data_IF_366191903597
#
_entry.id   IF_366191903597
#
_cell.length_a   1.000
_cell.length_b   1.000
_cell.length_c   1.000
_cell.angle_alpha   90.00
_cell.angle_beta   90.00
_cell.angle_gamma   90.00
#
_symmetry.space_group_name_H-M   'P 1'
#
loop_
_entity.id
_entity.type
_entity.pdbx_description
1 polymer ?
#
# COMPACT_ATOMS: atom_id res chain seq x y z
N UNK A 1 -11.22 -50.21 6.46
CA UNK A 1 -11.72 -48.34 7.14
C UNK A 1 -10.09 -47.77 5.72
N UNK A 2 -11.25 -47.70 4.84
CA UNK A 2 -10.58 -46.90 3.49
C UNK A 2 -10.71 -45.62 4.45
N UNK A 3 -9.32 -44.85 4.42
CA UNK A 3 -9.17 -43.48 4.31
C UNK A 3 -9.54 -42.63 2.93
N UNK A 4 -10.10 -41.53 2.91
CA UNK A 4 -10.55 -40.76 1.56
C UNK A 4 -9.22 -40.63 1.56
N UNK A 5 -8.52 -40.41 0.37
CA UNK A 5 -7.26 -39.46 -0.25
C UNK A 5 -7.84 -38.76 -0.34
N UNK A 6 -7.38 -37.12 0.05
CA UNK A 6 -7.80 -35.85 -0.22
C UNK A 6 -6.97 -35.68 -1.35
N UNK A 7 -7.32 -35.41 -2.52
CA UNK A 7 -6.90 -35.04 -3.80
C UNK A 7 -6.34 -33.72 -3.48
N UNK A 8 -5.41 -33.28 -3.41
CA UNK A 8 -4.44 -32.05 -3.42
C UNK A 8 -5.14 -31.38 -4.84
N UNK A 9 -6.07 -30.41 -4.61
CA UNK A 9 -6.20 -29.74 -5.97
C UNK A 9 -4.73 -29.38 -6.49
N UNK A 10 -4.45 -29.61 -7.30
CA UNK A 10 -3.09 -28.92 -8.46
C UNK A 10 -3.58 -27.11 -8.33
N UNK A 11 -2.97 -26.74 -8.70
CA UNK A 11 -2.78 -25.41 -8.41
C UNK A 11 -3.01 -25.17 -10.02
N UNK A 12 -4.09 -24.21 -10.54
CA UNK A 12 -4.23 -24.14 -11.98
C UNK A 12 -2.89 -23.09 -12.34
N UNK A 13 -2.42 -23.92 -13.38
CA UNK A 13 -1.65 -22.79 -14.10
C UNK A 13 -2.10 -21.14 -14.38
N UNK A 14 -1.26 -20.22 -13.86
CA UNK A 14 -1.41 -19.04 -13.77
C UNK A 14 -1.30 -18.16 -15.26
N UNK A 15 -2.47 -17.81 -15.56
CA UNK A 15 -2.61 -17.03 -17.19
C UNK A 15 -1.53 -16.11 -17.06
N UNK A 16 -1.05 -16.09 -18.23
CA UNK A 16 0.13 -14.87 -18.27
C UNK A 16 -0.53 -14.72 -20.19
N UNK A 17 -1.25 -15.05 -21.06
CA UNK A 17 -1.06 -14.82 -22.30
C UNK A 17 -2.74 -14.16 -22.47
N UNK A 18 -2.76 -13.06 -22.93
CA UNK A 18 -4.13 -12.47 -22.96
C UNK A 18 -5.30 -12.92 -23.81
N UNK A 19 -4.81 -13.55 -24.50
CA UNK A 19 -6.14 -14.51 -25.04
C UNK A 19 -6.56 -15.74 -24.81
N UNK A 20 -6.00 -15.42 -23.29
CA UNK A 20 -6.62 -16.75 -22.86
C UNK A 20 -7.15 -16.67 -21.48
N UNK A 21 -7.36 -14.86 -21.57
CA UNK A 21 -8.24 -14.28 -20.29
C UNK A 21 -9.56 -14.46 -20.36
N UNK A 22 -10.49 -15.08 -19.47
CA UNK A 22 -11.63 -15.87 -19.36
C UNK A 22 -12.86 -14.30 -19.56
N UNK A 23 -13.61 -13.97 -20.13
CA UNK A 23 -14.91 -13.42 -20.29
C UNK A 23 -14.69 -12.59 -18.67
N UNK A 24 -15.18 -11.60 -18.09
CA UNK A 24 -15.53 -11.17 -16.71
C UNK A 24 -16.71 -9.44 -17.15
N UNK A 25 -17.31 -9.85 -15.94
CA UNK A 25 -18.13 -8.91 -15.52
C UNK A 25 -17.84 -7.77 -14.57
N UNK A 26 -17.40 -6.28 -14.56
CA UNK A 26 -17.16 -5.49 -13.67
C UNK A 26 -18.43 -5.06 -13.16
N UNK A 27 -18.63 -5.12 -11.62
CA UNK A 27 -19.67 -4.21 -11.20
C UNK A 27 -19.39 -2.44 -11.30
N UNK A 28 -21.02 -1.86 -11.37
CA UNK A 28 -20.58 -0.24 -12.00
C UNK A 28 -20.28 0.43 -10.34
N UNK A 29 -19.38 0.60 -10.12
CA UNK A 29 -18.79 2.17 -9.21
C UNK A 29 -19.71 2.83 -8.74
N UNK A 30 -20.57 3.16 -9.80
CA UNK A 30 -21.59 4.41 -9.88
C UNK A 30 -22.74 4.23 -9.44
N UNK A 31 -23.48 2.58 -8.71
CA UNK A 31 -24.58 2.13 -8.79
C UNK A 31 -24.43 1.66 -7.25
N UNK A 32 -25.98 2.20 -6.56
CA UNK A 32 -25.69 2.43 -4.55
C UNK A 32 -26.34 0.83 -4.79
N UNK A 33 -26.43 0.36 -3.52
CA UNK A 33 -26.98 -0.41 -3.15
C UNK A 33 -28.51 -0.62 -3.05
N UNK A 34 -28.68 0.12 -3.08
CA UNK A 34 -30.45 0.47 -3.26
C UNK A 34 -30.85 0.12 -5.07
N UNK A 35 -29.72 0.56 -5.85
CA UNK A 35 -30.01 0.70 -6.84
C UNK A 35 -30.16 1.73 -7.61
N UNK A 36 -30.00 2.66 -6.94
CA UNK A 36 -29.72 4.29 -7.52
C UNK A 36 -28.53 4.70 -8.34
N UNK A 37 -28.25 5.59 -9.56
CA UNK A 37 -27.68 5.82 -10.29
C UNK A 37 -26.98 7.04 -9.14
N UNK A 38 -25.05 6.99 -8.69
CA UNK A 38 -24.67 8.15 -8.55
C UNK A 38 -24.28 9.21 -9.71
N UNK A 39 -24.78 10.52 -9.59
CA UNK A 39 -24.81 11.18 -10.63
C UNK A 39 -24.21 12.65 -10.11
N UNK A 40 -24.00 13.04 -8.78
CA UNK A 40 -23.59 14.11 -8.34
C UNK A 40 -22.67 13.85 -7.48
N UNK A 41 -21.89 14.26 -6.89
CA UNK A 41 -20.79 14.46 -5.65
C UNK A 41 -21.39 14.67 -4.16
N UNK A 42 -22.63 14.86 -3.89
CA UNK A 42 -22.94 14.45 -2.73
C UNK A 42 -23.62 13.17 -2.37
N UNK A 43 -24.15 12.44 -3.63
CA UNK A 43 -24.93 11.49 -3.71
C UNK A 43 -23.43 10.08 -3.69
N UNK A 44 -22.10 10.45 -4.40
CA UNK A 44 -21.17 9.49 -3.91
C UNK A 44 -20.61 9.60 -2.29
N UNK A 45 -20.33 11.02 -2.21
CA UNK A 45 -19.70 10.83 -0.94
C UNK A 45 -20.81 10.57 0.40
N UNK A 46 -21.68 11.11 0.16
CA UNK A 46 -22.34 10.54 1.40
C UNK A 46 -23.35 8.95 1.42
N UNK A 47 -23.40 8.83 0.65
CA UNK A 47 -24.20 6.95 0.12
C UNK A 47 -22.99 6.34 -0.54
N UNK A 48 -22.76 6.53 -1.31
CA UNK A 48 -22.16 5.21 -2.25
C UNK A 48 -20.47 4.88 -2.08
N UNK A 49 -20.05 6.24 -1.55
CA UNK A 49 -18.59 5.92 -0.84
C UNK A 49 -18.22 5.24 0.48
N UNK A 50 -19.17 5.25 1.18
CA UNK A 50 -19.70 4.49 2.44
C UNK A 50 -20.16 2.75 2.45
N UNK A 51 -20.79 2.64 1.49
CA UNK A 51 -20.96 1.09 0.86
C UNK A 51 -19.43 0.81 0.33
N UNK A 52 -18.99 1.49 -0.74
CA UNK A 52 -18.18 0.67 -1.58
C UNK A 52 -16.60 0.33 -0.34
N UNK A 53 -16.57 1.50 0.74
CA UNK A 53 -15.54 1.62 1.94
C UNK A 53 -16.27 0.16 2.40
N UNK A 54 -17.08 -0.20 2.61
CA UNK A 54 -18.13 -1.06 3.74
C UNK A 54 -17.63 -2.46 2.76
N UNK A 55 -17.85 -2.16 1.74
CA UNK A 55 -17.52 -3.44 0.97
C UNK A 55 -15.93 -4.06 0.76
N UNK A 56 -15.40 -3.06 0.61
CA UNK A 56 -13.53 -3.12 0.87
C UNK A 56 -13.22 -4.03 2.42
N UNK A 57 -13.71 -3.44 3.22
CA UNK A 57 -13.27 -3.51 4.55
C UNK A 57 -14.11 -5.56 4.62
N UNK A 58 -15.43 -5.47 4.27
CA UNK A 58 -16.09 -6.69 4.82
C UNK A 58 -15.14 -8.38 3.48
N UNK A 59 -15.52 -7.50 2.47
CA UNK A 59 -14.87 -8.63 1.81
C UNK A 59 -13.07 -8.50 1.42
N UNK A 60 -12.31 -7.78 1.69
CA UNK A 60 -10.75 -7.93 1.38
C UNK A 60 -9.80 -7.51 2.74
N UNK A 61 -9.93 -6.04 3.65
CA UNK A 61 -8.69 -6.13 4.28
C UNK A 61 -9.28 -6.22 5.63
N UNK A 62 -10.36 -6.40 5.65
CA UNK A 62 -11.37 -6.32 7.80
C UNK A 62 -11.33 -4.99 8.17
N UNK A 63 -12.56 -4.93 8.88
CA UNK A 63 -12.23 -3.70 10.17
C UNK A 63 -11.59 -3.24 11.23
N UNK A 64 -10.53 -2.14 10.28
CA UNK A 64 -9.58 -1.39 11.48
C UNK A 64 -9.84 -1.37 12.75
N UNK A 65 -9.99 -1.75 14.06
CA UNK A 65 -10.58 -0.78 15.03
C UNK A 65 -9.99 0.55 15.07
N UNK A 66 -11.29 1.10 15.38
CA UNK A 66 -11.22 2.54 16.31
C UNK A 66 -10.01 2.41 17.51
N UNK A 67 -8.77 3.05 17.27
CA UNK A 67 -7.43 3.22 18.36
C UNK A 67 -7.76 4.56 18.68
N UNK A 68 -8.44 5.79 18.41
CA UNK A 68 -8.63 6.85 19.03
C UNK A 68 -8.23 6.86 20.53
N UNK A 69 -8.78 6.31 21.58
CA UNK A 69 -8.60 5.92 23.00
C UNK A 69 -6.86 5.40 23.10
N UNK A 70 -6.43 4.37 22.79
CA UNK A 70 -5.13 3.97 22.60
C UNK A 70 -4.30 5.01 21.78
N UNK A 71 -4.19 5.71 20.86
CA UNK A 71 -3.51 6.62 20.50
C UNK A 71 -3.55 7.80 21.60
N UNK A 72 -4.19 8.07 22.43
CA UNK A 72 -3.76 9.28 23.37
C UNK A 72 -2.44 8.98 24.28
N UNK A 73 -2.17 7.40 24.82
CA UNK A 73 -1.06 7.61 25.17
C UNK A 73 0.08 7.47 24.44
N UNK A 74 0.10 7.91 22.51
CA UNK A 74 1.47 8.04 22.54
C UNK A 74 2.45 8.30 22.40
N UNK A 75 3.70 7.63 22.23
CA UNK A 75 4.74 8.43 22.67
C UNK A 75 5.72 7.91 21.09
N UNK A 76 6.28 9.74 21.25
CA UNK A 76 7.52 9.92 20.20
C UNK A 76 8.69 10.04 20.94
N UNK A 77 9.93 8.93 20.21
CA UNK A 77 10.98 9.97 20.61
C UNK A 77 12.04 10.01 19.48
N UNK A 78 13.14 10.78 19.38
CA UNK A 78 14.16 11.44 18.24
C UNK A 78 15.31 10.69 18.74
N UNK A 79 15.48 9.91 18.33
CA UNK A 79 16.61 8.83 18.70
C UNK A 79 17.94 9.50 18.17
N UNK A 80 17.98 9.94 16.51
CA UNK A 80 19.36 10.26 16.55
C UNK A 80 18.83 11.52 15.46
N UNK A 81 19.58 12.75 15.17
CA UNK A 81 19.24 13.77 14.04
C UNK A 81 20.41 14.19 14.00
N UNK A 82 20.72 14.65 12.41
CA UNK A 82 21.34 15.32 11.72
C UNK A 82 21.26 15.86 10.66
N UNK A 83 21.97 17.15 10.60
CA UNK A 83 22.11 17.65 9.38
C UNK A 83 22.81 17.56 7.45
N UNK A 84 23.54 16.15 7.94
CA UNK A 84 24.89 16.24 7.34
C UNK A 84 23.98 14.63 5.73
N UNK A 85 23.50 14.58 6.58
CA UNK A 85 22.55 13.29 5.13
C UNK A 85 22.68 14.07 4.00
N UNK A 86 23.07 12.97 2.80
CA UNK A 86 23.42 13.72 1.52
C UNK A 86 24.54 14.40 1.37
N UNK A 87 25.19 14.15 2.09
CA UNK A 87 26.15 15.44 2.19
C UNK A 87 26.32 16.71 2.45
N UNK A 88 25.19 17.05 3.48
CA UNK A 88 24.34 18.30 3.86
C UNK A 88 23.29 18.94 3.04
N UNK A 89 22.70 17.71 1.90
CA UNK A 89 21.59 18.58 1.31
C UNK A 89 19.86 18.24 2.08
N UNK A 90 20.40 16.89 3.55
CA UNK A 90 19.07 16.81 3.86
C UNK A 90 18.75 16.78 5.66
N UNK A 91 18.19 16.67 6.42
CA UNK A 91 17.99 16.83 7.90
C UNK A 91 17.46 15.06 7.54
N UNK A 92 18.44 14.29 8.49
CA UNK A 92 17.89 12.68 8.96
C UNK A 92 17.67 13.14 10.25
N UNK A 93 15.95 12.16 10.35
CA UNK A 93 15.60 11.98 11.82
C UNK A 93 14.84 10.65 11.76
N UNK A 94 15.83 9.97 13.14
CA UNK A 94 15.14 8.49 13.19
C UNK A 94 14.12 8.83 14.38
N UNK A 95 12.99 8.13 14.55
CA UNK A 95 12.18 8.38 15.18
C UNK A 95 11.90 6.70 15.96
N UNK A 96 11.73 6.15 17.27
CA UNK A 96 10.95 5.32 17.79
C UNK A 96 9.86 5.54 18.43
N UNK A 97 8.46 5.26 18.01
CA UNK A 97 7.48 5.39 17.89
C UNK A 97 6.51 4.34 18.90
N UNK A 98 5.80 4.25 19.59
CA UNK A 98 5.03 3.96 20.34
C UNK A 98 3.10 4.55 20.16
N UNK A 99 2.98 4.07 19.29
CA UNK A 99 1.75 4.59 18.81
C UNK A 99 0.64 4.44 19.79
N UNK A 100 0.36 3.56 20.63
CA UNK A 100 -0.12 3.13 21.60
C UNK A 100 0.31 2.99 23.21
N UNK A 101 1.08 3.63 23.35
CA UNK A 101 1.99 3.42 24.27
C UNK A 101 3.35 2.76 24.68
N UNK A 102 3.89 3.40 25.39
CA UNK A 102 5.33 2.39 25.58
C UNK A 102 5.07 0.72 26.02
N UNK A 103 3.69 0.37 26.53
CA UNK A 103 3.63 -0.97 26.87
C UNK A 103 3.20 -1.40 25.91
N UNK A 104 2.90 -0.83 24.84
CA UNK A 104 2.65 -1.86 23.23
C UNK A 104 3.41 -1.85 22.52
N UNK A 105 3.67 -2.29 21.25
CA UNK A 105 4.98 -2.75 20.23
C UNK A 105 4.96 -1.33 19.84
N UNK A 106 6.06 -1.25 19.02
CA UNK A 106 6.74 0.26 18.86
C UNK A 106 7.24 0.21 17.24
N UNK A 107 7.67 0.62 16.58
CA UNK A 107 8.45 0.78 15.23
C UNK A 107 9.37 2.01 15.06
N UNK A 108 10.13 2.08 14.67
CA UNK A 108 11.04 3.35 14.10
C UNK A 108 10.92 3.47 12.57
N UNK A 109 10.96 4.76 12.39
CA UNK A 109 10.71 5.35 11.40
C UNK A 109 12.06 6.14 11.13
N UNK A 110 11.98 6.54 9.83
CA UNK A 110 13.49 7.24 8.87
C UNK A 110 12.43 8.84 8.22
N UNK A 111 12.95 9.74 8.17
CA UNK A 111 12.91 10.87 7.99
C UNK A 111 13.92 11.27 7.43
N UNK A 112 13.98 11.87 6.16
CA UNK A 112 14.44 13.08 5.36
C UNK A 112 14.02 14.09 4.95
N UNK A 113 14.23 15.49 5.43
CA UNK A 113 13.72 16.40 4.99
C UNK A 113 14.79 17.46 4.18
N UNK A 114 14.25 17.74 3.02
CA UNK A 114 15.27 18.89 2.49
C UNK A 114 15.81 20.37 3.39
N UNK A 115 17.29 20.55 3.54
CA UNK A 115 18.27 21.12 4.32
C UNK A 115 17.64 22.72 3.08
N UNK A 116 17.38 22.90 2.10
CA UNK A 116 17.35 24.07 1.12
C UNK A 116 15.59 24.65 1.43
N UNK A 117 14.91 23.51 1.59
CA UNK A 117 13.33 24.07 2.10
C UNK A 117 12.81 25.64 2.52
N UNK A 118 12.20 26.11 2.38
CA UNK A 118 12.19 27.89 2.79
C UNK A 118 11.07 27.48 3.26
N UNK A 119 9.60 27.05 3.48
CA UNK A 119 8.73 26.39 3.82
C UNK A 119 8.72 24.99 4.17
N UNK A 120 7.72 24.59 4.98
CA UNK A 120 7.69 22.93 5.44
C UNK A 120 7.40 22.19 3.99
N UNK A 121 7.91 21.61 4.21
CA UNK A 121 8.31 20.53 3.02
C UNK A 121 6.98 19.24 2.36
N UNK A 122 6.37 18.72 1.42
CA UNK A 122 5.65 18.02 1.36
C UNK A 122 6.35 16.62 1.24
N UNK A 123 5.43 15.59 1.61
CA UNK A 123 6.22 14.36 2.19
C UNK A 123 5.69 12.78 1.49
N UNK A 124 6.62 12.42 0.74
CA UNK A 124 5.98 10.61 0.89
C UNK A 124 6.53 9.87 1.63
N UNK A 125 5.62 9.21 1.75
CA UNK A 125 5.20 8.09 2.85
C UNK A 125 4.67 6.97 2.66
N UNK A 126 6.26 5.60 2.92
CA UNK A 126 5.89 4.93 2.40
C UNK A 126 6.19 3.71 3.27
N UNK A 127 6.30 2.36 3.54
CA UNK A 127 6.88 1.48 4.33
C UNK A 127 8.17 0.24 3.59
N UNK A 128 8.90 0.14 3.98
CA UNK A 128 10.28 -0.91 3.30
C UNK A 128 10.05 -2.27 3.77
N UNK A 129 10.66 -3.11 3.04
CA UNK A 129 10.78 -4.46 2.85
C UNK A 129 11.59 -5.05 4.16
N UNK A 130 12.85 -4.36 4.09
CA UNK A 130 14.04 -4.86 4.98
C UNK A 130 14.66 -4.06 6.33
N UNK A 131 13.96 -3.52 6.73
CA UNK A 131 14.14 -2.50 7.55
C UNK A 131 14.89 -1.20 6.76
N UNK A 132 14.47 0.00 7.96
CA UNK A 132 15.49 1.29 7.28
C UNK A 132 16.82 1.18 7.02
N UNK A 133 17.70 0.35 7.73
CA UNK A 133 19.03 0.41 6.65
C UNK A 133 19.49 -0.31 5.69
N UNK A 134 18.19 -0.68 5.04
CA UNK A 134 18.49 -1.49 3.77
C UNK A 134 18.08 -0.26 2.65
N UNK A 135 17.50 0.57 2.92
CA UNK A 135 16.66 1.50 2.10
C UNK A 135 17.89 2.70 1.54
N UNK A 136 18.86 2.69 2.33
CA UNK A 136 20.11 3.71 2.57
C UNK A 136 21.36 2.76 2.36
N UNK A 137 22.27 3.74 1.87
CA UNK A 137 24.21 3.45 2.35
C UNK A 137 24.83 4.49 3.51
N UNK A 138 23.53 5.23 4.06
CA UNK A 138 24.04 6.31 5.29
C UNK A 138 23.93 4.51 6.41
N UNK A 139 25.60 5.22 6.60
CA UNK A 139 25.77 4.22 7.98
C UNK A 139 25.31 4.72 9.53
N UNK A 140 24.43 5.67 9.58
CA UNK A 140 23.99 5.82 10.67
C UNK A 140 22.33 5.61 10.69
N UNK A 141 22.04 4.96 9.88
CA UNK A 141 20.31 4.36 10.06
C UNK A 141 20.53 3.21 10.41
N UNK A 142 19.75 3.17 11.92
CA UNK A 142 19.57 1.84 12.72
C UNK A 142 18.94 0.51 11.91
N UNK A 143 19.18 -0.78 11.87
CA UNK A 143 18.26 -1.70 11.41
C UNK A 143 17.50 -1.93 12.41
N UNK A 144 16.45 -2.63 12.17
CA UNK A 144 15.05 -3.05 13.58
C UNK A 144 15.45 -4.05 13.97
N UNK A 145 14.69 -3.99 15.28
CA UNK A 145 14.90 -5.21 16.29
C UNK A 145 13.89 -6.26 15.73
N UNK A 146 12.89 -6.15 14.96
CA UNK A 146 11.92 -6.35 14.27
C UNK A 146 12.31 -8.00 13.96
N UNK A 147 11.68 -8.78 13.77
CA UNK A 147 11.56 -9.87 13.05
C UNK A 147 11.72 -9.48 11.43
N UNK A 148 12.67 -10.19 10.66
CA UNK A 148 12.55 -10.34 9.30
C UNK A 148 12.65 -11.32 8.37
N UNK A 149 12.02 -11.27 7.14
CA UNK A 149 12.13 -12.45 6.25
C UNK A 149 13.42 -12.85 6.39
N UNK A 150 13.48 -14.28 6.09
CA UNK A 150 14.73 -14.86 5.66
C UNK A 150 15.85 -14.08 4.74
N UNK A 151 15.69 -13.42 3.92
CA UNK A 151 16.03 -12.46 2.67
C UNK A 151 17.06 -11.66 3.09
N UNK A 152 16.21 -11.65 4.24
CA UNK A 152 16.91 -9.65 4.91
C UNK A 152 17.64 -9.88 6.41
N UNK A 153 17.41 -11.22 6.64
CA UNK A 153 17.97 -11.91 8.20
C UNK A 153 19.61 -12.23 7.96
N UNK A 154 20.51 -12.19 9.24
CA UNK A 154 21.57 -12.91 9.28
C UNK A 154 20.81 -14.54 9.31
N UNK A 155 22.09 -15.35 8.88
CA UNK A 155 22.05 -16.57 8.43
C UNK A 155 21.48 -17.46 9.18
N UNK A 156 20.56 -17.73 9.39
CA UNK A 156 20.26 -18.93 10.65
C UNK A 156 19.00 -18.14 11.65
N UNK A 157 18.78 -16.69 11.47
CA UNK A 157 18.44 -16.45 12.54
C UNK A 157 16.80 -15.42 11.58
N UNK A 158 16.51 -14.49 12.34
CA UNK A 158 15.31 -13.91 12.14
C UNK A 158 15.57 -11.73 12.17
N UNK A 159 16.66 -11.79 12.71
CA UNK A 159 17.34 -10.38 12.69
C UNK A 159 18.03 -9.80 11.64
N UNK A 160 17.91 -8.59 10.96
CA UNK A 160 18.03 -7.44 10.36
C UNK A 160 19.46 -7.91 10.11
N UNK A 161 20.11 -8.57 9.27
CA UNK A 161 21.12 -8.33 8.41
C UNK A 161 21.94 -7.05 8.83
N UNK A 162 23.07 -6.42 9.13
CA UNK A 162 23.55 -4.76 9.47
C UNK A 162 24.74 -5.20 7.91
N UNK A 163 24.64 -6.16 7.28
CA UNK A 163 25.65 -6.42 5.66
C UNK A 163 24.64 -5.95 4.49
N UNK A 164 23.15 -6.11 5.22
CA UNK A 164 22.09 -5.77 3.51
C UNK A 164 22.01 -4.32 4.05
N UNK A 165 22.85 -3.28 4.30
CA UNK A 165 22.82 -1.87 4.19
C UNK A 165 22.66 -1.07 3.08
N UNK A 166 22.01 -0.47 2.68
CA UNK A 166 22.02 0.33 0.98
C UNK A 166 21.47 -1.01 0.06
N UNK A 167 21.20 -2.41 0.36
CA UNK A 167 20.57 -3.07 -0.42
C UNK A 167 19.40 -3.12 -1.37
N UNK A 168 18.57 -2.19 -1.13
CA UNK A 168 17.78 -1.32 -1.56
C UNK A 168 17.43 -0.16 -1.93
N UNK A 169 18.86 0.74 -2.17
CA UNK A 169 19.30 1.92 -2.58
C UNK A 169 18.15 2.42 -3.79
N UNK A 170 18.23 1.07 -4.92
CA UNK A 170 17.60 1.18 -6.12
C UNK A 170 16.03 1.57 -6.21
N UNK A 171 15.55 1.13 -5.25
CA UNK A 171 13.87 1.35 -4.95
C UNK A 171 13.49 2.58 -3.87
N UNK A 172 14.55 3.14 -3.35
CA UNK A 172 14.43 4.14 -2.21
C UNK A 172 15.09 5.52 -3.02
N UNK A 173 15.04 6.02 -3.71
CA UNK A 173 15.08 7.44 -4.57
C UNK A 173 15.51 8.66 -3.87
N UNK A 174 15.90 8.97 -1.85
CA UNK A 174 15.63 10.05 -1.52
C UNK A 174 16.45 10.74 -1.81
N UNK A 175 17.54 10.95 -2.49
CA UNK A 175 18.48 12.21 -2.69
C UNK A 175 17.37 12.79 -4.13
N UNK A 176 16.69 11.85 -5.16
CA UNK A 176 16.26 12.75 -5.85
C UNK A 176 14.85 13.11 -5.32
N UNK A 177 14.22 12.91 -4.68
CA UNK A 177 13.21 13.28 -3.79
C UNK A 177 13.83 14.84 -3.40
N UNK A 178 14.23 14.85 -2.56
CA UNK A 178 15.47 15.75 -1.58
C UNK A 178 15.49 17.04 -2.56
N UNK A 179 16.33 16.99 -3.73
CA UNK A 179 16.83 17.86 -4.63
C UNK A 179 15.40 18.33 -5.40
N UNK A 180 14.45 18.00 -5.26
CA UNK A 180 12.94 18.36 -6.21
C UNK A 180 12.40 19.10 -4.64
N UNK A 181 12.92 18.95 -3.42
CA UNK A 181 12.13 19.86 -2.35
C UNK A 181 10.97 18.81 -1.16
N UNK A 182 11.67 17.97 -2.02
CA UNK A 182 10.04 16.29 -1.13
C UNK A 182 11.07 15.89 0.30
N UNK A 183 10.25 16.11 0.93
CA UNK A 183 10.76 14.94 2.26
C UNK A 183 10.44 13.96 1.86
N UNK A 184 11.12 12.63 2.44
CA UNK A 184 10.68 10.85 2.10
C UNK A 184 10.70 10.33 3.98
N UNK A 185 9.72 10.10 3.97
CA UNK A 185 9.67 8.87 5.11
C UNK A 185 9.11 8.08 5.30
N UNK A 186 9.92 6.70 5.79
CA UNK A 186 9.76 5.01 5.50
C UNK A 186 10.02 4.54 7.22
N UNK A 187 8.71 3.14 7.02
CA UNK A 187 8.93 2.44 8.51
C UNK A 187 8.93 1.34 8.13
N UNK A 188 9.85 0.02 8.61
CA UNK A 188 9.39 -1.69 8.21
C UNK A 188 8.64 -1.88 8.73
N UNK A 189 7.92 -2.32 7.51
CA UNK A 189 6.43 -2.88 7.86
C UNK A 189 6.07 -4.18 8.59
N UNK A 190 7.22 -4.77 8.81
CA UNK A 190 7.24 -6.00 9.69
C UNK A 190 7.32 -5.11 11.35
N UNK A 191 7.77 -4.11 11.33
CA UNK A 191 7.65 -3.30 12.65
C UNK A 191 5.83 -3.42 12.99
N UNK A 192 5.10 -3.44 12.29
CA UNK A 192 3.68 -3.43 12.23
C UNK A 192 3.32 -4.77 12.81
N UNK A 193 3.73 -5.62 11.48
CA UNK A 193 3.27 -6.85 11.26
C UNK A 193 3.92 -8.09 10.92
N UNK A 194 4.69 -8.78 11.34
CA UNK A 194 5.58 -9.45 10.60
C UNK A 194 4.81 -10.24 9.55
N UNK A 195 5.41 -10.63 8.03
CA UNK A 195 4.79 -10.73 6.68
C UNK A 195 4.87 -12.36 6.83
N UNK A 196 3.92 -13.39 7.87
CA UNK A 196 4.09 -14.91 7.93
C UNK A 196 2.73 -14.77 8.82
N UNK A 197 2.03 -15.98 8.34
CA UNK A 197 1.20 -16.36 9.09
C UNK A 197 0.63 -16.28 10.40
N UNK A 198 1.22 -16.40 11.22
CA UNK A 198 2.03 -15.98 12.86
C UNK A 198 1.92 -14.89 13.17
N UNK A 199 2.38 -14.24 12.02
CA UNK A 199 3.00 -12.51 12.10
C UNK A 199 1.90 -11.79 13.35
N UNK A 200 0.85 -12.17 13.56
CA UNK A 200 -0.03 -11.27 14.01
C UNK A 200 0.10 -11.17 15.56
N UNK A 201 0.81 -12.46 15.91
CA UNK A 201 0.82 -12.85 17.29
C UNK A 201 1.95 -11.74 17.99
N UNK A 202 3.08 -11.21 16.88
CA UNK A 202 4.06 -9.79 17.76
C UNK A 202 3.96 -8.86 16.87
N UNK A 203 2.80 -8.60 15.99
CA UNK A 203 2.21 -7.11 15.64
C UNK A 203 0.79 -6.72 16.17
N UNK A 204 0.87 -5.30 16.08
CA UNK A 204 -0.04 -4.56 16.21
C UNK A 204 -1.39 -4.83 16.57
N UNK A 205 -1.80 -5.87 15.81
CA UNK A 205 -2.86 -6.65 15.94
C UNK A 205 -3.07 -6.95 16.74
N UNK A 206 -2.33 -8.00 17.25
CA UNK A 206 -2.92 -8.64 18.83
C UNK A 206 -3.01 -7.88 19.88
N UNK A 207 -2.06 -6.51 19.74
CA UNK A 207 -1.96 -5.33 20.77
C UNK A 207 -2.89 -4.78 21.06
N UNK A 208 -4.22 -4.75 19.94
CA UNK A 208 -4.98 -3.84 19.38
C UNK A 208 -6.36 -4.39 19.66
N UNK A 209 -6.47 -5.35 19.45
CA UNK A 209 -7.86 -6.35 19.08
C UNK A 209 -8.26 -6.52 20.18
N UNK A 210 -9.32 -6.44 20.90
CA UNK A 210 -10.50 -6.16 22.31
C UNK A 210 -10.05 -7.54 22.83
N UNK A 211 -10.01 -8.57 22.42
CA UNK A 211 -9.89 -9.74 22.93
C UNK A 211 -8.06 -10.95 23.22
N UNK A 212 -7.35 -9.83 22.55
CA UNK A 212 -6.11 -9.65 22.29
C UNK A 212 -5.41 -11.31 21.82
N UNK A 213 -6.01 -11.83 20.89
CA UNK A 213 -5.72 -13.00 20.55
C UNK A 213 -7.17 -12.60 19.60
N UNK A 214 -6.50 -12.77 17.85
CA UNK A 214 -6.62 -12.68 17.03
C UNK A 214 -6.76 -14.40 17.01
N UNK A 215 -7.92 -15.13 17.03
CA UNK A 215 -7.94 -16.31 16.33
C UNK A 215 -8.35 -15.81 14.87
N UNK A 216 -7.47 -16.52 13.94
CA UNK A 216 -7.27 -16.60 12.70
C UNK A 216 -8.93 -15.97 12.19
N UNK A 217 -8.91 -14.83 11.87
CA UNK A 217 -10.00 -14.52 10.84
C UNK A 217 -11.34 -14.97 11.22
N UNK A 218 -11.99 -14.37 12.13
CA UNK A 218 -13.62 -14.01 12.84
C UNK A 218 -13.59 -13.23 11.58
N UNK A 219 -14.81 -13.63 10.25
CA UNK A 219 -15.27 -12.71 9.42
C UNK A 219 -15.30 -11.12 9.96
N UNK A 220 -14.81 -10.39 8.99
CA UNK A 220 -15.16 -8.64 9.54
C UNK A 220 -13.50 -8.54 10.46
N UNK A 221 -13.09 -9.02 10.96
CA UNK A 221 -11.51 -8.87 11.39
C UNK A 221 -10.77 -8.06 10.83
N UNK A 222 -9.86 -7.22 10.93
CA UNK A 222 -8.71 -6.36 9.83
C UNK A 222 -7.20 -7.66 9.72
N UNK A 223 -7.03 -8.04 8.49
CA UNK A 223 -5.70 -8.74 8.18
C UNK A 223 -4.50 -7.79 7.82
N UNK A 224 -3.36 -8.42 7.90
CA UNK A 224 -1.96 -7.77 7.77
C UNK A 224 -2.12 -6.56 6.81
N UNK A 225 -2.15 -6.88 5.92
CA UNK A 225 -2.05 -5.18 5.11
C UNK A 225 -3.14 -4.09 5.73
N UNK A 226 -4.58 -4.31 6.38
CA UNK A 226 -4.99 -2.96 7.23
C UNK A 226 -4.14 -3.05 8.35
N UNK A 227 -3.56 -3.89 8.73
CA UNK A 227 -2.68 -3.22 10.34
C UNK A 227 -1.49 -2.69 9.32
N UNK A 228 -0.87 -2.57 8.42
CA UNK A 228 0.21 -2.32 7.52
C UNK A 228 0.03 -0.79 6.88
N UNK A 229 -1.83 -0.60 6.57
CA UNK A 229 -2.24 0.42 6.22
C UNK A 229 -2.05 1.60 7.63
N UNK A 230 -3.29 0.81 8.80
CA UNK A 230 -2.88 1.18 9.83
C UNK A 230 -1.41 1.70 10.42
N UNK A 231 -0.51 1.65 10.26
CA UNK A 231 0.46 1.92 10.49
C UNK A 231 1.34 3.12 9.75
N UNK A 232 1.21 2.87 8.03
CA UNK A 232 0.81 4.19 7.70
C UNK A 232 0.47 5.81 7.98
N UNK A 233 -0.79 5.93 8.49
CA UNK A 233 -1.43 6.42 8.88
C UNK A 233 -1.11 6.62 10.66
N UNK A 234 -0.34 6.30 11.03
CA UNK A 234 0.66 6.53 12.34
C UNK A 234 2.13 6.94 11.97
N UNK A 235 2.34 6.99 11.00
CA UNK A 235 3.78 7.67 10.61
C UNK A 235 2.94 9.26 9.55
N UNK A 236 1.95 9.00 9.41
CA UNK A 236 1.55 10.79 9.24
C UNK A 236 0.88 11.84 10.56
N UNK A 237 0.47 10.74 11.70
CA UNK A 237 0.24 11.31 13.25
C UNK A 237 1.66 11.38 13.73
N UNK A 238 3.21 11.50 13.34
CA UNK A 238 4.07 11.45 13.79
C UNK A 238 4.29 13.16 12.66
N UNK A 239 4.59 12.46 11.55
CA UNK A 239 4.80 13.71 10.46
C UNK A 239 3.49 14.73 11.04
N UNK A 240 2.83 15.05 11.19
CA UNK A 240 1.73 15.92 11.74
C UNK A 240 2.61 16.98 12.97
N UNK A 241 3.06 16.13 13.74
CA UNK A 241 4.20 17.17 14.37
C UNK A 241 5.57 17.33 14.08
N UNK A 242 6.14 17.48 13.18
CA UNK A 242 7.20 17.66 12.85
C UNK A 242 7.15 19.01 11.84
N UNK A 243 7.85 20.06 12.20
CA UNK A 243 7.46 21.96 11.64
C UNK A 243 8.02 21.80 10.45
N UNK A 244 8.99 20.81 10.60
CA UNK A 244 9.58 21.25 8.45
C UNK A 244 8.81 20.10 7.69
N UNK A 245 8.14 19.69 7.95
CA UNK A 245 7.06 18.61 7.48
C UNK A 245 5.72 19.10 6.81
N UNK A 246 5.85 19.75 5.88
CA UNK A 246 3.73 19.78 5.71
C UNK A 246 2.99 18.64 5.28
N UNK A 247 2.40 18.04 6.34
CA UNK A 247 2.08 16.88 6.57
C UNK A 247 -0.12 16.57 6.00
N UNK A 248 -0.35 17.88 5.68
CA UNK A 248 -1.40 17.79 4.70
C UNK A 248 -0.96 18.11 3.62
N UNK A 249 0.27 17.72 3.18
CA UNK A 249 1.02 17.41 1.49
C UNK A 249 1.66 16.32 2.08
N UNK A 250 1.06 15.38 1.91
CA UNK A 250 1.62 13.85 2.47
C UNK A 250 0.90 13.05 1.39
N UNK A 251 1.82 12.50 0.40
CA UNK A 251 1.66 11.29 -0.50
C UNK A 251 1.76 10.09 -0.32
N UNK A 252 0.92 9.02 0.19
CA UNK A 252 1.23 7.49 0.51
C UNK A 252 1.84 6.54 -0.48
N UNK A 253 2.69 5.95 -0.71
CA UNK A 253 3.28 5.26 -1.73
C UNK A 253 3.41 3.69 -1.05
N UNK A 254 3.31 2.70 -2.27
CA UNK A 254 4.26 1.31 -1.61
C UNK A 254 4.37 0.97 -2.93
N UNK A 255 4.85 -0.40 -3.20
CA UNK A 255 5.21 -1.06 -3.96
C UNK A 255 4.73 -2.57 -3.13
N UNK A 256 4.18 -3.38 -4.71
CA UNK A 256 4.10 -4.87 -4.52
C UNK A 256 2.27 -4.95 -3.09
N UNK A 257 2.94 -5.46 -2.20
CA UNK A 257 1.97 -5.77 -1.33
C UNK A 257 1.48 -4.32 -0.45
N UNK A 258 2.69 -3.83 -0.16
CA UNK A 258 2.87 -2.15 0.16
C UNK A 258 2.15 -1.01 -0.71
N UNK A 259 2.21 -1.69 -1.86
CA UNK A 259 1.04 -1.06 -2.09
C UNK A 259 -0.13 -1.15 -2.55
N UNK A 260 -0.98 -2.36 -1.73
CA UNK A 260 -1.98 -2.44 -1.17
C UNK A 260 -2.73 -1.62 -0.31
N UNK A 261 -1.65 -2.09 0.72
CA UNK A 261 -1.59 -1.25 1.79
C UNK A 261 -1.43 0.33 1.95
N UNK A 262 -0.36 0.69 0.76
CA UNK A 262 -0.96 2.32 0.77
C UNK A 262 -2.40 2.63 -0.47
N UNK A 263 -2.73 1.88 -0.94
CA UNK A 263 -4.63 2.14 -1.29
C UNK A 263 -5.23 1.85 -0.36
N UNK A 264 -5.10 1.30 0.82
CA UNK A 264 -6.15 1.08 1.79
C UNK A 264 -5.92 1.80 2.39
N UNK A 265 -5.01 2.47 2.84
CA UNK A 265 -4.26 3.45 3.86
C UNK A 265 -4.96 4.82 3.31
N UNK A 266 -4.83 4.90 2.05
CA UNK A 266 -5.78 6.32 1.16
C UNK A 266 -7.30 6.32 1.41
N UNK A 267 -7.37 4.91 1.00
CA UNK A 267 -8.84 4.97 1.71
C UNK A 267 -9.41 5.59 2.58
N UNK A 268 -9.17 4.68 3.86
CA UNK A 268 -9.32 4.77 5.27
C UNK A 268 -8.95 6.53 6.04
N UNK A 269 -7.85 6.94 5.79
CA UNK A 269 -7.85 8.20 5.69
C UNK A 269 -7.46 9.36 5.23
N UNK A 270 -8.26 10.17 4.99
CA UNK A 270 -8.38 11.26 3.81
C UNK A 270 -6.94 12.57 4.24
N UNK A 271 -6.45 11.88 5.43
CA UNK A 271 -5.69 12.95 5.43
C UNK A 271 -4.22 12.98 4.24
N UNK A 272 -3.87 11.76 4.11
CA UNK A 272 -3.34 11.52 2.85
C UNK A 272 -3.37 12.49 1.41
N UNK A 273 -3.13 13.17 1.14
CA UNK A 273 -3.55 14.69 -0.12
C UNK A 273 -3.00 13.32 -1.21
N UNK A 274 -2.25 12.41 -1.79
CA UNK A 274 -2.21 11.93 -2.63
C UNK A 274 -1.84 10.33 -2.34
N UNK A 275 -2.18 9.92 -3.05
CA UNK A 275 -2.58 8.17 -3.21
C UNK A 275 -1.39 7.29 -4.46
N UNK A 276 -0.63 6.42 -3.80
CA UNK A 276 0.22 6.01 -4.97
C UNK A 276 0.21 4.44 -4.78
N UNK A 277 0.10 3.78 -6.15
CA UNK A 277 -0.06 2.67 -6.05
C UNK A 277 1.22 1.99 -7.34
N UNK A 278 2.16 0.98 -7.25
CA UNK A 278 3.01 0.66 -7.64
C UNK A 278 3.08 -0.78 -7.90
N UNK A 279 2.85 -1.60 -9.02
CA UNK A 279 2.79 -3.29 -8.89
C UNK A 279 1.91 -3.58 -8.23
N UNK A 280 1.03 -3.34 -7.81
CA UNK A 280 0.44 -3.91 -6.60
C UNK A 280 -0.72 -5.30 -6.56
N UNK A 281 -0.98 -5.43 -7.89
CA UNK A 281 -1.60 -6.71 -8.38
C UNK A 281 -2.94 -7.19 -7.90
N UNK A 282 -3.50 -8.01 -7.87
CA UNK A 282 -4.72 -8.37 -7.69
C UNK A 282 -5.00 -8.28 -5.76
N UNK A 283 -5.93 -8.06 -5.67
CA UNK A 283 -6.06 -7.60 -4.08
C UNK A 283 -5.58 -5.95 -3.99
N UNK A 284 -4.97 -5.36 -5.10
CA UNK A 284 -4.14 -4.06 -5.29
C UNK A 284 -5.20 -3.07 -6.52
N UNK A 285 -4.57 -2.57 -7.33
CA UNK A 285 -4.72 -1.92 -8.63
C UNK A 285 -5.13 -3.13 -9.59
N UNK A 286 -4.75 -4.15 -9.86
CA UNK A 286 -4.99 -4.98 -10.93
C UNK A 286 -6.46 -5.50 -10.34
N UNK A 287 -7.19 -5.63 -11.47
CA UNK A 287 -8.91 -6.67 -11.38
C UNK A 287 -8.60 -7.57 -10.78
N UNK A 288 -9.49 -8.17 -9.86
CA UNK A 288 -9.53 -9.15 -9.42
C UNK A 288 -10.33 -10.40 -10.20
N UNK A 289 -11.11 -9.77 -10.85
CA UNK A 289 -11.99 -10.75 -12.07
C UNK A 289 -11.41 -10.80 -13.11
N UNK A 290 -10.55 -9.92 -13.29
CA UNK A 290 -9.66 -10.44 -14.85
C UNK A 290 -8.48 -11.84 -14.38
N UNK A 291 -8.81 -13.11 -14.33
CA UNK A 291 -8.12 -14.26 -14.31
C UNK A 291 -6.54 -14.23 -14.94
N UNK A 292 -5.54 -13.11 -14.36
CA UNK A 292 -4.25 -13.10 -15.14
C UNK A 292 -3.30 -12.55 -14.21
N UNK A 293 -2.44 -13.72 -14.35
CA UNK A 293 -0.75 -13.34 -13.37
C UNK A 293 -1.55 -14.16 -11.81
N UNK A 294 -1.24 -13.44 -10.96
CA UNK A 294 -2.09 -13.14 -9.67
C UNK A 294 -3.34 -12.79 -9.79
N UNK A 295 -4.01 -14.32 -8.82
CA UNK A 295 -5.23 -14.64 -8.63
C UNK A 295 -5.54 -14.28 -7.41
N UNK A 296 -7.03 -13.94 -6.92
CA UNK A 296 -7.73 -14.22 -5.21
C UNK A 296 -7.12 -15.56 -4.88
N UNK A 297 -6.92 -16.66 -5.85
CA UNK A 297 -6.83 -17.80 -4.88
C UNK A 297 -5.20 -18.01 -4.47
N UNK A 298 -4.74 -17.49 -5.83
CA UNK A 298 -3.11 -17.79 -5.43
C UNK A 298 -2.45 -16.93 -4.16
N UNK A 299 -3.34 -15.37 -4.09
CA UNK A 299 -2.80 -14.56 -2.85
C UNK A 299 -3.08 -14.74 -1.83
N UNK A 300 -4.70 -15.19 -1.37
CA UNK A 300 -4.81 -15.68 -0.15
C UNK A 300 -4.75 -17.05 0.36
N UNK A 301 -4.03 -17.78 -0.29
CA UNK A 301 -3.75 -18.99 0.39
C UNK A 301 -4.82 -20.32 0.38
N UNK A 302 -5.88 -19.82 -0.71
CA UNK A 302 -6.61 -20.70 -0.70
C UNK A 302 -5.88 -22.39 -1.35
N UNK A 303 -4.74 -22.33 -2.27
CA UNK A 303 -4.17 -23.51 -2.63
C UNK A 303 -2.87 -24.04 -1.78
N UNK A 304 -3.17 -24.83 -0.85
CA UNK A 304 -1.95 -25.24 0.29
C UNK A 304 -0.67 -25.02 0.09
N UNK A 305 -0.21 -24.45 0.58
CA UNK A 305 1.59 -24.33 1.02
C UNK A 305 1.82 -23.28 -0.04
N UNK A 306 1.13 -22.08 -0.65
CA UNK A 306 1.51 -21.09 -1.18
C UNK A 306 0.13 -19.92 -1.78
N UNK A 307 1.07 -18.61 -1.63
CA UNK A 307 0.26 -17.47 -0.93
C UNK A 307 0.37 -16.64 0.35
N UNK A 308 -0.62 -16.05 0.92
CA UNK A 308 -0.44 -15.25 2.03
C UNK A 308 -1.91 -15.64 2.70
N UNK A 309 -2.14 -16.39 3.32
CA UNK A 309 -3.26 -16.09 4.30
C UNK A 309 -3.87 -15.24 5.05
N UNK A 310 -2.72 -14.26 5.47
CA UNK A 310 -2.33 -13.61 6.29
C UNK A 310 -3.09 -12.17 5.75
N UNK A 311 -3.03 -12.02 5.05
CA UNK A 311 -2.86 -10.72 3.84
C UNK A 311 -4.23 -10.23 3.89
N UNK A 312 -4.95 -11.05 3.71
CA UNK A 312 -6.42 -10.98 3.61
C UNK A 312 -7.48 -11.30 4.76
N UNK A 313 -8.97 -11.13 4.56
CA UNK A 313 -9.25 -11.52 5.52
C UNK A 313 -10.22 -13.33 5.01
N UNK A 314 -10.80 -13.96 6.00
CA UNK A 314 -11.09 -15.31 5.61
C UNK A 314 -11.83 -15.36 4.10
N UNK A 315 -13.12 -14.48 4.22
CA UNK A 315 -14.37 -14.19 3.36
C UNK A 315 -13.14 -13.84 1.90
N UNK A 316 -12.23 -13.26 1.67
CA UNK A 316 -11.84 -12.92 0.49
C UNK A 316 -11.37 -14.08 -0.06
N UNK A 317 -10.45 -15.12 0.82
CA UNK A 317 -10.04 -16.53 0.10
C UNK A 317 -11.54 -17.12 -0.34
N UNK A 318 -12.76 -16.88 0.23
CA UNK A 318 -13.98 -17.71 -0.26
C UNK A 318 -14.29 -17.47 -2.01
N UNK A 319 -13.65 -16.43 -2.71
CA UNK A 319 -14.23 -16.07 -3.69
C UNK A 319 -13.14 -16.60 -4.66
N UNK A 320 -12.08 -16.99 -4.56
CA UNK A 320 -11.33 -18.14 -5.25
C UNK A 320 -11.79 -18.68 -5.97
N UNK A 321 -11.39 -19.17 -7.29
CA UNK A 321 -12.00 -20.34 -8.14
C UNK A 321 -13.23 -19.41 -8.47
N UNK A 322 -14.47 -18.37 -7.60
CA UNK A 322 -15.55 -17.86 -8.17
C UNK A 322 -15.00 -16.38 -8.06
N UNK A 323 -14.33 -15.52 -8.73
CA UNK A 323 -14.53 -13.71 -8.26
C UNK A 323 -15.04 -13.10 -9.02
N UNK A 324 -16.06 -14.01 -9.87
CA UNK A 324 -17.60 -13.48 -10.74
C UNK A 324 -18.47 -13.01 -9.21
N UNK A 325 -18.56 -13.72 -8.11
CA UNK A 325 -19.40 -13.66 -6.85
C UNK A 325 -18.56 -12.57 -5.82
N UNK A 326 -17.53 -12.36 -6.23
CA UNK A 326 -17.03 -10.99 -5.43
C UNK A 326 -17.68 -9.70 -5.76
N UNK A 327 -18.41 -9.37 -4.99
CA UNK A 327 -19.56 -7.85 -4.69
C UNK A 327 -18.80 -6.73 -5.22
N UNK A 328 -17.52 -6.77 -5.75
CA UNK A 328 -16.28 -5.56 -6.32
C UNK A 328 -15.34 -5.87 -6.85
N UNK A 329 -15.01 -4.77 -7.46
CA UNK A 329 -13.69 -4.87 -7.99
C UNK A 329 -12.20 -3.84 -7.30
N UNK A 330 -11.27 -4.07 -8.05
CA UNK A 330 -9.92 -3.28 -7.99
C UNK A 330 -10.42 -1.61 -7.63
N UNK A 331 -11.26 -1.45 -8.92
CA UNK A 331 -11.64 -0.10 -9.18
C UNK A 331 -12.43 0.44 -8.08
N UNK A 332 -13.27 -0.58 -7.60
CA UNK A 332 -13.71 0.35 -6.15
C UNK A 332 -12.50 0.76 -5.08
N UNK A 333 -11.77 -0.02 -4.86
CA UNK A 333 -10.44 0.40 -4.03
C UNK A 333 -10.03 2.08 -4.01
N UNK A 334 -9.89 1.65 -5.97
CA UNK A 334 -8.76 2.63 -6.42
C UNK A 334 -9.89 4.22 -6.27
N UNK A 335 -11.25 3.81 -6.40
CA UNK A 335 -12.29 5.12 -6.87
C UNK A 335 -12.44 5.73 -5.17
N UNK A 336 -11.64 5.01 -4.13
CA UNK A 336 -12.11 5.23 -2.62
C UNK A 336 -11.09 6.43 -2.45
N UNK A 337 -9.63 6.73 -3.24
CA UNK A 337 -8.79 8.14 -3.30
C UNK A 337 -9.88 9.30 -3.71
N UNK A 338 -10.38 8.98 -4.23
CA UNK A 338 -11.06 10.37 -5.07
C UNK A 338 -11.82 11.53 -4.01
N UNK A 339 -12.01 12.21 -3.83
CA UNK A 339 -11.17 13.78 -5.13
C UNK A 339 -9.53 13.44 -5.37
N UNK A 340 -9.39 13.03 -4.36
CA UNK A 340 -7.80 12.92 -4.26
C UNK A 340 -7.01 12.37 -5.35
N UNK A 341 -5.61 13.37 -5.81
CA UNK A 341 -4.96 12.31 -6.95
C UNK A 341 -4.47 10.69 -6.34
N UNK A 342 -4.41 10.15 -7.73
CA UNK A 342 -3.95 8.77 -7.46
C UNK A 342 -3.43 8.29 -8.57
N UNK A 343 -2.17 7.93 -8.28
CA UNK A 343 -1.08 7.52 -8.95
C UNK A 343 -1.30 5.63 -9.11
N UNK A 344 -1.53 5.10 -10.08
CA UNK A 344 -1.17 3.88 -10.21
C UNK A 344 0.16 3.31 -11.50
N UNK A 345 1.00 2.62 -11.14
CA UNK A 345 2.17 2.49 -12.08
C UNK A 345 2.74 1.00 -11.70
N UNK A 346 2.71 0.53 -13.52
CA UNK A 346 3.14 -0.39 -13.69
C UNK A 346 4.41 -0.99 -14.20
N UNK A 347 4.50 -2.49 -14.18
CA UNK A 347 5.64 -3.22 -15.53
C UNK A 347 5.79 -3.85 -16.35
N UNK A 348 6.24 -3.37 -17.61
CA UNK A 348 6.08 -4.56 -18.75
C UNK A 348 6.47 -5.47 -18.63
N UNK A 349 6.82 -6.49 -17.88
CA UNK A 349 7.80 -7.74 -17.84
C UNK A 349 7.32 -8.45 -16.33
N UNK A 350 6.04 -7.78 -15.74
CA UNK A 350 5.37 -8.00 -14.62
C UNK A 350 4.16 -8.70 -14.86
N UNK A 351 4.62 -9.86 -15.65
CA UNK A 351 2.69 -10.69 -15.84
C UNK A 351 2.09 -11.02 -14.59
N UNK A 352 3.09 -11.16 -13.71
CA UNK A 352 2.15 -11.37 -12.39
C UNK A 352 1.83 -10.72 -11.51
N UNK A 353 1.60 -9.39 -11.86
CA UNK A 353 1.14 -7.76 -11.36
C UNK A 353 0.03 -7.48 -11.94
N UNK A 354 0.20 -8.17 -13.10
CA UNK A 354 -1.17 -7.68 -14.32
C UNK A 354 -0.94 -6.33 -14.57
N UNK A 355 -0.14 -5.99 -15.56
CA UNK A 355 0.08 -4.47 -15.71
C UNK A 355 -1.58 -4.07 -16.39
N UNK A 356 -1.87 -4.85 -17.38
CA UNK A 356 -3.04 -4.29 -18.11
C UNK A 356 -4.30 -4.27 -16.67
N UNK A 357 -4.33 -5.07 -16.27
CA UNK A 357 -5.34 -5.31 -15.18
C UNK A 357 -5.12 -4.01 -14.21
N UNK A 358 -3.81 -3.76 -13.64
CA UNK A 358 -3.34 -2.19 -12.88
C UNK A 358 -4.36 -1.16 -13.87
N UNK A 359 -4.09 -0.88 -15.46
CA UNK A 359 -4.65 0.14 -15.47
C UNK A 359 -6.22 0.37 -16.32
N UNK A 360 -6.47 -1.05 -16.26
CA UNK A 360 -8.09 -1.31 -17.04
C UNK A 360 -8.79 -1.05 -15.43
N UNK A 361 -7.84 -1.27 -14.21
CA UNK A 361 -8.71 -1.02 -12.79
C UNK A 361 -8.60 0.48 -12.57
N UNK A 362 -7.39 1.27 -12.92
CA UNK A 362 -7.74 2.60 -13.20
C UNK A 362 -8.81 3.65 -14.01
N UNK A 363 -8.92 2.91 -15.30
CA UNK A 363 -10.13 3.22 -16.08
C UNK A 363 -11.42 2.85 -15.44
N UNK A 364 -11.70 1.92 -14.87
CA UNK A 364 -12.68 2.01 -14.73
C UNK A 364 -13.12 2.23 -12.84
N UNK A 365 -11.95 3.22 -12.41
CA UNK A 365 -12.35 4.33 -11.03
C UNK A 365 -12.40 5.64 -12.00
N UNK A 366 -12.21 5.54 -13.09
CA UNK A 366 -12.28 6.82 -13.51
C UNK A 366 -13.97 7.85 -13.79
N UNK A 367 -14.76 6.99 -13.69
CA UNK A 367 -16.49 7.57 -13.74
C UNK A 367 -16.95 7.92 -12.67
N UNK A 368 -16.05 7.89 -11.46
CA UNK A 368 -15.99 8.45 -9.62
C UNK A 368 -15.41 9.82 -9.95
N UNK A 369 -14.24 10.08 -10.25
CA UNK A 369 -13.97 11.41 -10.81
C UNK A 369 -14.64 12.17 -11.83
N UNK A 370 -14.80 11.72 -12.57
CA UNK A 370 -15.92 12.99 -13.44
C UNK A 370 -17.01 13.27 -12.55
N UNK A 371 -17.96 12.09 -11.77
CA UNK A 371 -18.86 12.74 -11.32
C UNK A 371 -18.56 13.46 -10.24
N UNK A 372 -17.54 13.69 -9.72
CA UNK A 372 -16.96 14.95 -8.68
C UNK A 372 -16.42 16.03 -9.21
N UNK A 373 -16.71 16.30 -10.77
CA UNK A 373 -16.35 16.92 -11.40
C UNK A 373 -14.90 17.45 -11.68
N UNK A 374 -13.73 16.18 -12.00
CA UNK A 374 -12.39 15.98 -12.14
C UNK A 374 -11.81 15.37 -13.16
N UNK A 375 -10.60 15.78 -13.94
CA UNK A 375 -10.73 15.19 -15.45
C UNK A 375 -10.00 13.66 -15.38
N UNK A 376 -10.12 13.09 -13.89
CA UNK A 376 -9.32 11.90 -13.73
C UNK A 376 -8.58 11.08 -14.83
N UNK A 377 -8.53 10.06 -15.36
CA UNK A 377 -7.39 9.30 -16.59
C UNK A 377 -7.46 9.78 -17.82
N UNK A 378 -8.36 10.20 -18.19
CA UNK A 378 -8.48 10.81 -19.36
C UNK A 378 -8.09 10.05 -20.81
N UNK A 379 -7.90 8.61 -20.59
CA UNK A 379 -7.81 7.81 -21.58
C UNK A 379 -8.50 6.22 -21.15
N UNK A 380 -8.74 5.77 -22.15
CA UNK A 380 -9.47 4.32 -21.96
C UNK A 380 -8.27 2.97 -22.61
N UNK A 381 -6.98 3.90 -23.63
CA UNK A 381 -5.84 2.84 -23.64
C UNK A 381 -4.82 3.48 -23.25
N UNK A 382 -4.10 1.92 -23.22
CA UNK A 382 -3.09 1.75 -21.72
C UNK A 382 -2.11 2.53 -22.72
N UNK A 383 -1.02 3.45 -22.08
CA UNK A 383 0.19 4.09 -22.97
C UNK A 383 1.32 3.29 -22.92
N UNK A 384 2.08 3.40 -23.81
CA UNK A 384 2.92 2.98 -24.32
C UNK A 384 3.73 3.07 -23.52
N UNK A 385 5.11 2.12 -23.36
CA UNK A 385 5.88 1.80 -22.58
C UNK A 385 6.96 2.98 -22.22
N UNK A 386 7.02 3.01 -21.05
CA UNK A 386 7.61 5.14 -20.57
C UNK A 386 7.14 6.18 -20.96
N UNK A 387 5.71 5.90 -20.84
CA UNK A 387 4.79 7.04 -21.47
C UNK A 387 3.99 6.82 -19.73
N UNK A 388 3.76 8.34 -19.62
CA UNK A 388 3.25 8.68 -18.39
C UNK A 388 1.70 9.27 -19.07
N UNK A 389 0.65 9.10 -18.32
CA UNK A 389 -0.76 9.71 -18.56
C UNK A 389 -1.54 10.03 -17.56
N UNK A 390 -2.76 10.68 -17.78
CA UNK A 390 -3.49 11.35 -16.68
C UNK A 390 -3.13 12.60 -16.16
N UNK A 391 -4.44 12.84 -15.62
CA UNK A 391 -4.63 14.55 -14.40
C UNK A 391 -4.60 14.10 -13.09
N UNK A 392 -5.64 13.71 -12.60
CA UNK A 392 -6.57 13.30 -11.33
C UNK A 392 -5.93 11.93 -11.03
N UNK A 393 -6.17 10.83 -11.89
CA UNK A 393 -5.77 9.41 -11.76
C UNK A 393 -4.30 9.65 -12.95
N UNK A 394 -3.40 9.21 -12.25
CA UNK A 394 -2.55 9.42 -12.86
C UNK A 394 -2.19 7.92 -13.86
N UNK A 395 -1.08 7.57 -14.79
CA UNK A 395 -0.59 5.85 -15.02
C UNK A 395 0.54 6.05 -15.95
N UNK A 396 1.59 5.00 -16.02
CA UNK A 396 2.56 4.48 -16.10
C UNK A 396 2.82 3.12 -15.85
N UNK A 397 3.89 2.78 -17.24
CA UNK A 397 4.24 1.18 -17.43
C UNK A 397 5.69 2.00 -17.80
N UNK A 398 6.80 1.22 -16.68
CA UNK A 398 8.13 1.47 -17.23
C UNK A 398 8.36 -0.43 -17.97
N UNK A 399 9.69 0.37 -18.62
CA UNK A 399 10.21 -1.57 -18.55
C UNK A 399 10.52 -2.31 -17.62
N UNK A 400 10.95 -3.45 -17.79
CA UNK A 400 11.45 -4.27 -16.85
C UNK A 400 10.24 -5.29 -15.73
N UNK A 401 11.20 -5.85 -15.05
CA UNK A 401 10.13 -6.84 -13.66
C UNK A 401 9.81 -6.00 -12.44
N UNK A 402 8.82 -6.84 -11.96
CA UNK A 402 8.45 -6.61 -10.83
C UNK A 402 9.38 -5.88 -9.81
N UNK A 403 9.47 -3.99 -9.81
CA UNK A 403 10.57 -3.33 -9.15
C UNK A 403 9.56 -2.23 -8.95
N UNK A 404 10.22 -1.19 -8.14
CA UNK A 404 10.35 0.22 -8.32
C UNK A 404 11.64 0.85 -8.29
N UNK A 405 11.66 1.61 -9.06
CA UNK A 405 12.70 2.04 -9.69
C UNK A 405 12.82 4.07 -10.00
N UNK A 406 14.08 4.04 -10.33
CA UNK A 406 14.24 5.82 -10.58
C UNK A 406 13.62 6.30 -11.47
N UNK A 407 12.90 5.60 -12.60
CA UNK A 407 11.71 5.95 -13.47
C UNK A 407 10.28 6.38 -12.85
N UNK A 408 9.72 5.54 -11.95
CA UNK A 408 8.94 5.41 -11.67
C UNK A 408 8.58 6.51 -10.14
N UNK A 409 9.88 6.69 -9.41
CA UNK A 409 10.06 7.85 -8.86
C UNK A 409 9.43 9.53 -9.57
N UNK A 410 10.49 9.36 -10.82
CA UNK A 410 10.48 10.71 -11.28
C UNK A 410 8.82 11.18 -12.12
N UNK A 411 8.42 9.84 -12.72
CA UNK A 411 6.95 9.63 -12.75
C UNK A 411 5.73 10.46 -11.66
N UNK A 412 6.41 10.04 -10.33
CA UNK A 412 5.69 10.04 -9.32
C UNK A 412 6.12 11.90 -8.33
N UNK A 413 7.26 12.07 -8.62
CA UNK A 413 7.69 13.59 -8.37
C UNK A 413 7.14 14.51 -9.41
N UNK A 414 6.90 13.87 -10.77
CA UNK A 414 6.29 14.87 -11.65
C UNK A 414 4.95 15.55 -11.77
N UNK A 415 4.74 14.22 -11.39
CA UNK A 415 2.42 14.46 -11.41
C UNK A 415 2.69 14.97 -9.72
N UNK A 416 3.72 14.49 -8.94
CA UNK A 416 3.35 15.52 -7.51
C UNK A 416 3.41 16.81 -7.46
N UNK A 417 4.55 17.09 -8.05
CA UNK A 417 5.00 18.98 -8.82
C UNK A 417 3.02 19.58 -9.25
N UNK A 418 2.61 19.06 -9.82
CA UNK A 418 1.57 19.50 -10.08
C UNK A 418 0.28 19.23 -9.48
N UNK A 419 0.19 18.14 -8.26
CA UNK A 419 -1.18 17.99 -7.71
C UNK A 419 -0.32 18.59 -5.95
N UNK A 420 0.43 18.32 -5.37
CA UNK A 420 1.30 19.17 -4.83
C UNK A 420 2.27 19.79 -4.98
N UNK A 421 2.45 20.68 -5.23
CA UNK A 421 3.90 20.97 -5.42
C UNK A 421 5.10 21.94 -4.28
N UNK A 422 6.24 21.44 -4.08
CA UNK A 422 7.22 21.68 -3.12
C UNK A 422 7.50 23.07 -2.79
N UNK A 423 7.69 23.36 -4.16
CA UNK A 423 8.28 24.80 -4.78
C UNK A 423 7.11 26.10 -4.66
#
# INVERSE_FOLDING_TARGET
MLLPLLLLAAIPPTISDESKVPPYTLPDPLVCADGRKVTDAKTWNEVRRPEVFRLVEENMFGRTPDTTKLRAGAVVEVREQSKEAFGGKATRTQFKVWPIGKKGPSFDMLLYVPNAAKRPAPVFVGLNFGSNHTTTADTAVFPTASWVSKQWALKGTAQADPALRGGQTARWEFEALIDRGYASATAYYGDFEPDHPEGWKAGFRSAISPDGVNTRWKDGEWAAIGCWAWGLSRMLDVLEQVPSVDAKRAAVHGHSRLGKAALWAGAQDQRFAFVISNNSGCGGAALNKRIFGETVGVISGHYKGRGFPHWFTARFETFSENEDKLPLDAHYLLALAAPRPLYVASASLDSWADPLGEFLGAVHADPVYHVLGLPGLGTKESPPVSKSVGKTIGYHIRPGQHDILLEDWKNYADFADRVMPAK
#
